data_IF_741426882869
#
_entry.id   IF_741426882869
#
_cell.length_a   1.000
_cell.length_b   1.000
_cell.length_c   1.000
_cell.angle_alpha   90.00
_cell.angle_beta   90.00
_cell.angle_gamma   90.00
#
_symmetry.space_group_name_H-M   'P 1'
#
loop_
_entity.id
_entity.type
_entity.pdbx_description
1 polymer ?
#
# COMPACT_ATOMS: atom_id res chain seq x y z
N UNK A 1 -27.67 3.34 -15.31
CA UNK A 1 -26.40 3.45 -15.52
C UNK A 1 -25.16 2.41 -14.73
N UNK A 2 -24.17 2.73 -15.12
CA UNK A 2 -23.61 1.66 -14.72
C UNK A 2 -23.08 2.14 -13.56
N UNK A 3 -22.63 0.93 -12.51
CA UNK A 3 -22.09 1.10 -11.60
C UNK A 3 -20.59 0.84 -11.79
N UNK A 4 -19.81 1.97 -11.69
CA UNK A 4 -18.30 1.85 -12.33
C UNK A 4 -17.50 3.17 -11.80
N UNK A 5 -16.58 3.21 -11.43
CA UNK A 5 -15.61 4.31 -10.90
C UNK A 5 -14.24 4.50 -11.31
N UNK A 6 -13.60 4.97 -12.22
CA UNK A 6 -12.58 5.34 -13.25
C UNK A 6 -11.93 6.52 -12.50
N UNK A 7 -10.69 6.17 -12.29
CA UNK A 7 -9.73 7.19 -11.72
C UNK A 7 -8.24 7.03 -11.90
N UNK A 8 -7.44 7.95 -12.35
CA UNK A 8 -6.00 8.43 -13.43
C UNK A 8 -5.66 8.21 -11.46
N UNK A 9 -4.57 7.36 -11.81
CA UNK A 9 -3.73 7.26 -10.16
C UNK A 9 -2.80 8.81 -10.24
N UNK A 10 -2.56 9.30 -11.46
CA UNK A 10 -1.85 10.73 -10.88
C UNK A 10 -3.08 11.70 -10.33
N UNK A 11 -4.22 12.07 -10.25
CA UNK A 11 -5.28 12.50 -9.51
C UNK A 11 -5.73 12.05 -8.53
N UNK A 12 -5.12 10.85 -8.03
CA UNK A 12 -5.15 10.69 -6.58
C UNK A 12 -5.15 11.31 -5.62
N UNK A 13 -5.64 11.68 -4.53
CA UNK A 13 -5.23 12.01 -3.34
C UNK A 13 -4.25 11.05 -2.70
N UNK A 14 -2.97 11.71 -2.24
CA UNK A 14 -1.94 11.23 -1.51
C UNK A 14 -1.92 12.04 -0.17
N UNK A 15 -0.44 10.99 0.45
CA UNK A 15 -0.14 11.04 1.68
C UNK A 15 1.46 10.95 1.47
N UNK A 16 1.97 11.21 2.56
CA UNK A 16 3.78 11.05 2.45
C UNK A 16 4.54 10.75 1.51
N UNK A 17 3.70 12.80 1.15
CA UNK A 17 4.85 13.46 -0.30
C UNK A 17 4.52 12.27 -1.33
N UNK A 18 3.27 12.80 -1.65
CA UNK A 18 2.57 11.74 -2.81
C UNK A 18 2.64 10.73 -3.09
N UNK A 19 3.89 9.81 -2.36
CA UNK A 19 4.04 8.10 -2.60
C UNK A 19 3.05 7.09 -1.97
N UNK A 20 2.00 7.66 -1.74
CA UNK A 20 0.98 6.63 -1.04
C UNK A 20 0.09 7.08 -1.24
N UNK A 21 -0.69 6.82 -1.95
CA UNK A 21 -2.33 6.87 -3.07
C UNK A 21 -3.23 6.40 -2.56
N UNK A 22 -4.50 7.25 -2.13
CA UNK A 22 -5.72 6.62 -1.35
C UNK A 22 -6.79 5.82 -2.03
N UNK A 23 -5.89 5.06 -3.17
CA UNK A 23 -6.73 4.25 -4.61
C UNK A 23 -8.16 3.75 -4.09
N UNK A 24 -8.01 2.70 -2.39
CA UNK A 24 -9.86 2.14 -2.16
C UNK A 24 -11.01 3.40 -1.73
N UNK A 25 -10.08 4.50 -1.41
CA UNK A 25 -11.07 5.73 -1.26
C UNK A 25 -11.93 6.45 -2.42
N UNK A 26 -10.73 6.96 -3.24
CA UNK A 26 -10.74 6.85 -4.83
C UNK A 26 -12.21 6.62 -5.56
N UNK A 27 -11.77 5.04 -5.30
CA UNK A 27 -12.44 4.65 -6.18
C UNK A 27 -14.12 4.06 -5.42
N UNK A 28 -14.53 4.16 -4.20
CA UNK A 28 -15.01 4.42 -3.53
C UNK A 28 -15.46 2.59 -2.96
N UNK A 29 -14.05 1.94 -3.39
CA UNK A 29 -13.66 0.64 -2.78
C UNK A 29 -14.73 -0.04 -1.53
N UNK A 30 -15.65 -0.91 -1.63
CA UNK A 30 -16.28 -1.08 -0.04
C UNK A 30 -15.90 -2.27 0.24
N UNK A 31 -15.08 -3.73 -0.14
CA UNK A 31 -14.78 -4.81 -0.23
C UNK A 31 -13.66 -4.61 0.20
N UNK A 32 -12.59 -4.24 0.13
CA UNK A 32 -11.43 -4.87 0.64
C UNK A 32 -10.68 -3.32 0.51
N UNK A 33 -9.49 -2.73 1.03
CA UNK A 33 -8.76 -2.14 1.44
C UNK A 33 -7.59 -2.28 -0.13
N UNK A 34 -7.54 -0.93 -0.51
CA UNK A 34 -6.42 -0.85 -1.96
C UNK A 34 -5.78 0.63 -1.80
N UNK A 35 -4.65 0.41 -2.11
CA UNK A 35 -3.46 1.47 -1.95
C UNK A 35 -2.35 1.34 -3.10
N UNK A 36 -2.48 2.88 -3.66
CA UNK A 36 -1.18 2.78 -4.77
C UNK A 36 -0.31 3.55 -4.41
N UNK A 37 1.57 2.54 -4.19
CA UNK A 37 2.19 3.41 -4.02
C UNK A 37 3.47 3.88 -4.46
N UNK A 38 3.48 4.82 -4.86
CA UNK A 38 4.71 5.03 -6.22
C UNK A 38 6.43 5.34 -5.53
N UNK A 39 7.25 4.21 -5.49
CA UNK A 39 8.66 4.85 -5.17
C UNK A 39 9.83 5.69 -5.62
N UNK A 40 10.19 6.26 -5.62
CA UNK A 40 11.56 6.83 -6.06
C UNK A 40 12.94 5.82 -6.54
N UNK A 41 13.56 5.66 -7.64
CA UNK A 41 14.67 4.65 -7.54
C UNK A 41 15.36 4.61 -6.43
N UNK A 42 15.58 3.64 -5.47
CA UNK A 42 16.51 3.00 -4.64
C UNK A 42 15.85 3.84 -3.11
N UNK A 43 14.74 3.99 -3.16
CA UNK A 43 13.72 4.62 -1.50
C UNK A 43 14.04 3.23 -0.80
N UNK A 44 14.57 3.32 0.29
CA UNK A 44 15.27 2.44 1.33
C UNK A 44 13.36 2.42 2.61
N UNK A 45 14.20 1.78 3.90
CA UNK A 45 13.32 2.21 4.97
C UNK A 45 12.77 2.97 5.29
N UNK A 46 13.01 4.16 5.08
CA UNK A 46 12.89 5.66 5.73
C UNK A 46 11.44 6.12 4.55
N UNK A 47 11.06 5.72 3.97
CA UNK A 47 9.81 5.14 2.82
C UNK A 47 8.68 4.05 3.64
N UNK A 48 9.35 3.16 3.74
CA UNK A 48 8.30 1.92 3.43
C UNK A 48 9.21 0.99 4.90
N UNK A 49 9.40 1.50 6.15
CA UNK A 49 9.99 1.10 7.38
C UNK A 49 9.23 0.03 7.53
N UNK A 50 9.89 -0.82 8.45
CA UNK A 50 9.31 -2.35 9.07
C UNK A 50 8.38 -2.44 9.97
N UNK A 51 7.63 -3.10 9.45
CA UNK A 51 6.40 -3.28 10.39
C UNK A 51 4.90 -3.79 10.53
N UNK A 52 4.39 -4.20 10.66
CA UNK A 52 2.73 -5.24 11.08
C UNK A 52 1.86 -4.78 11.13
N UNK A 53 0.87 -4.87 10.70
CA UNK A 53 -0.76 -4.83 10.83
C UNK A 53 -1.37 -5.81 12.17
N UNK A 54 -0.66 -6.19 13.17
CA UNK A 54 -1.07 -7.35 14.32
C UNK A 54 -2.67 -6.63 15.26
N UNK A 55 -2.20 -5.13 15.28
CA UNK A 55 -3.57 -4.39 16.15
C UNK A 55 -4.65 -4.36 15.29
N UNK A 56 -4.73 -4.14 13.94
CA UNK A 56 -5.73 -3.83 12.12
C UNK A 56 -6.13 -5.21 12.31
N UNK A 57 -5.56 -6.66 12.83
CA UNK A 57 -5.70 -7.76 12.30
C UNK A 57 -5.99 -8.04 10.82
N UNK A 58 -4.85 -7.15 9.55
CA UNK A 58 -5.30 -7.08 8.38
C UNK A 58 -4.23 -7.81 7.27
N UNK A 59 -4.50 -8.99 6.59
CA UNK A 59 -3.55 -9.35 5.88
C UNK A 59 -3.53 -8.50 4.44
N UNK A 60 -2.42 -8.24 4.17
CA UNK A 60 -2.48 -8.10 2.24
C UNK A 60 -1.66 -8.69 1.76
N UNK A 61 -1.97 -8.34 0.43
CA UNK A 61 -1.36 -8.71 -0.82
C UNK A 61 -0.54 -7.71 -1.20
N UNK A 62 0.41 -8.03 -2.03
CA UNK A 62 1.20 -6.68 -2.51
C UNK A 62 1.92 -7.33 -3.88
N UNK A 63 1.76 -6.46 -4.63
CA UNK A 63 2.17 -6.97 -6.35
C UNK A 63 2.66 -5.40 -6.99
N UNK A 64 3.62 -5.62 -7.98
CA UNK A 64 3.86 -4.83 -8.52
C UNK A 64 4.02 -4.32 -9.85
N UNK A 65 3.06 -2.90 -9.49
CA UNK A 65 2.55 -2.63 -11.21
C UNK A 65 3.66 -2.34 -12.05
N UNK A 66 4.69 -1.73 -11.60
CA UNK A 66 6.01 -1.28 -12.92
C UNK A 66 7.23 -1.30 -11.86
N UNK A 67 8.26 -1.39 -12.68
CA UNK A 67 9.68 -1.44 -11.70
C UNK A 67 9.77 -2.62 -10.77
N UNK A 68 10.71 -2.06 -9.87
CA UNK A 68 10.90 -3.81 -9.05
C UNK A 68 11.18 -3.10 -7.64
N UNK A 69 11.10 -4.35 -7.07
CA UNK A 69 11.85 -3.84 -5.32
C UNK A 69 12.20 -5.04 -4.86
N UNK A 70 12.30 -4.56 -3.39
CA UNK A 70 12.21 -6.13 -2.58
C UNK A 70 11.27 -6.04 -1.52
N UNK A 71 10.94 -7.17 -1.36
CA UNK A 71 9.75 -7.38 0.56
C UNK A 71 10.56 -7.91 1.10
N UNK A 72 10.89 -8.02 2.25
CA UNK A 72 11.49 -8.11 3.17
C UNK A 72 10.68 -8.92 4.16
N UNK A 73 10.60 -9.94 4.36
CA UNK A 73 9.82 -10.47 5.21
C UNK A 73 10.48 -11.23 6.57
N UNK A 74 10.40 -11.05 7.96
CA UNK A 74 10.98 -11.33 8.61
C UNK A 74 12.77 -11.68 8.50
N UNK A 75 13.32 -10.94 8.04
CA UNK A 75 14.56 -11.30 6.91
C UNK A 75 14.66 -12.42 5.66
N UNK A 76 13.92 -12.44 5.25
CA UNK A 76 13.68 -13.29 3.92
C UNK A 76 13.15 -12.21 3.13
N UNK A 77 13.98 -12.01 2.07
CA UNK A 77 13.83 -11.08 0.84
C UNK A 77 13.02 -11.62 -0.30
N UNK A 78 12.13 -11.42 -1.19
CA UNK A 78 11.44 -11.49 -1.55
C UNK A 78 11.30 -10.33 -2.44
N UNK A 79 11.75 -11.16 -4.03
CA UNK A 79 12.24 -9.67 -4.96
C UNK A 79 10.84 -9.47 -6.07
N UNK A 80 10.09 -8.00 -5.88
CA UNK A 80 9.02 -7.32 -6.70
C UNK A 80 8.94 -7.30 -7.50
N UNK A 81 8.29 -7.94 -8.84
CA UNK A 81 8.46 -7.68 -9.74
C UNK A 81 7.03 -8.27 -10.96
N UNK A 82 6.44 -7.96 -11.73
CA UNK A 82 5.24 -7.83 -12.57
C UNK A 82 4.58 -9.42 -12.78
N UNK A 83 5.88 -10.46 -12.10
CA UNK A 83 5.24 -11.78 -12.03
C UNK A 83 5.24 -12.60 -10.96
N UNK A 84 5.12 -11.89 -9.72
CA UNK A 84 5.28 -12.17 -8.47
C UNK A 84 4.33 -11.32 -7.60
N UNK A 85 3.58 -12.04 -6.88
CA UNK A 85 2.28 -11.55 -5.94
C UNK A 85 2.55 -12.22 -4.35
N UNK A 86 2.63 -11.54 -3.39
CA UNK A 86 2.83 -11.80 -2.09
C UNK A 86 1.94 -11.57 -1.26
N UNK A 87 1.35 -12.73 -0.55
CA UNK A 87 0.48 -12.56 0.95
C UNK A 87 1.15 -12.63 2.00
N UNK A 88 0.90 -11.30 2.71
CA UNK A 88 1.83 -11.48 4.13
C UNK A 88 0.58 -11.14 5.17
N UNK A 89 0.34 -12.15 6.21
CA UNK A 89 -0.95 -12.13 7.31
C UNK A 89 -0.15 -10.87 8.37
N UNK A 90 -1.23 -10.66 9.14
CA UNK A 90 -1.12 -9.69 9.82
C UNK A 90 0.07 -9.35 11.26
N UNK A 91 0.31 -10.10 11.47
CA UNK A 91 1.34 -10.80 12.48
C UNK A 91 2.88 -10.11 12.29
N UNK A 92 3.00 -10.50 10.38
CA UNK A 92 4.17 -10.68 10.05
C UNK A 92 4.94 -9.37 9.94
N UNK A 93 6.19 -9.18 10.49
CA UNK A 93 6.68 -7.29 9.87
C UNK A 93 7.11 -7.69 8.12
N UNK A 94 6.93 -6.43 8.05
CA UNK A 94 7.71 -6.43 6.83
C UNK A 94 8.26 -4.94 6.14
N UNK A 95 9.14 -4.82 5.59
CA UNK A 95 9.05 -4.12 4.80
C UNK A 95 9.82 -3.90 3.27
N UNK A 96 9.59 -2.61 2.51
CA UNK A 96 9.93 -2.67 1.52
C UNK A 96 10.78 -1.32 0.72
N UNK A 97 12.03 -2.10 -0.02
CA UNK A 97 12.88 -1.00 -0.68
C UNK A 97 12.56 -1.13 -2.31
N UNK A 98 12.26 -0.03 -3.03
CA UNK A 98 12.74 0.27 -4.52
C UNK A 98 13.95 -0.09 -5.18
N UNK A 99 13.59 -0.75 -6.32
CA UNK A 99 14.72 -1.07 -7.00
C UNK A 99 15.68 0.06 -8.10
N UNK A 100 16.22 0.19 -8.98
CA UNK A 100 16.70 1.14 -9.68
C UNK A 100 15.94 1.74 -10.61
N UNK A 101 14.82 1.56 -10.49
CA UNK A 101 13.83 1.63 -12.05
C UNK A 101 12.45 2.25 -10.87
N UNK A 102 12.95 2.31 -9.62
CA UNK A 102 11.57 2.94 -9.04
C UNK A 102 10.93 1.72 -9.39
N UNK A 103 9.23 1.88 -8.19
CA UNK A 103 8.40 0.66 -8.09
C UNK A 103 6.94 1.19 -7.62
N UNK A 104 6.17 1.03 -8.86
CA UNK A 104 5.03 0.94 -8.30
C UNK A 104 4.32 -0.18 -7.89
N UNK A 105 3.76 -0.30 -6.37
CA UNK A 105 3.36 -0.91 -5.77
C UNK A 105 1.97 -0.95 -5.57
N UNK A 106 0.97 -2.19 -5.56
CA UNK A 106 -0.31 -1.56 -5.48
C UNK A 106 -0.25 -2.72 -3.88
N UNK A 107 -0.90 -2.52 -2.92
CA UNK A 107 -1.30 -3.34 -1.79
C UNK A 107 -2.83 -3.83 -1.94
N UNK A 108 -3.53 -4.62 -1.52
CA UNK A 108 -4.32 -5.03 -1.53
C UNK A 108 -4.84 -5.77 -0.03
N UNK A 109 -5.83 -5.12 1.09
CA UNK A 109 -5.84 -5.80 2.36
C UNK A 109 -7.46 -5.57 2.88
N UNK A 110 -7.84 -6.68 4.28
CA UNK A 110 -8.43 -7.05 4.52
C UNK A 110 -8.42 -7.14 5.84
N UNK A 111 -9.78 -7.46 6.54
CA UNK A 111 -9.34 -8.50 8.12
C UNK A 111 -10.01 -9.65 7.62
N UNK A 112 -9.63 -11.16 7.92
CA UNK A 112 -10.52 -11.97 7.92
C UNK A 112 -11.45 -12.13 8.27
N UNK A 113 -12.46 -12.39 7.51
CA UNK A 113 -14.16 -13.21 8.42
C UNK A 113 -14.83 -11.75 8.44
N UNK A 114 -14.51 -10.67 8.28
CA UNK A 114 -14.83 -9.31 8.84
C UNK A 114 -15.26 -8.90 7.53
N UNK A 115 -16.41 -8.26 7.89
CA UNK A 115 -16.65 -6.91 6.74
C UNK A 115 -15.72 -6.07 6.71
N UNK A 116 -15.16 -5.55 5.57
CA UNK A 116 -14.02 -4.60 5.41
C UNK A 116 -14.34 -2.93 5.67
N UNK A 117 -13.65 -2.14 6.97
CA UNK A 117 -14.01 -1.25 6.83
C UNK A 117 -12.97 0.02 6.78
N UNK A 118 -12.98 0.90 6.31
CA UNK A 118 -11.66 1.66 5.35
C UNK A 118 -11.50 2.63 7.29
N UNK A 119 -9.68 2.19 7.21
CA UNK A 119 -9.36 2.99 8.33
C UNK A 119 -9.25 5.10 8.24
N UNK A 120 -9.20 5.41 9.04
CA UNK A 120 -9.38 6.72 9.01
C UNK A 120 -8.67 7.73 8.35
N UNK A 121 -6.72 7.09 8.42
CA UNK A 121 -5.84 6.97 7.40
C UNK A 121 -6.05 7.07 6.13
N UNK A 122 -6.62 6.24 5.79
CA UNK A 122 -7.00 6.28 4.25
C UNK A 122 -7.86 6.76 4.16
N UNK A 123 -8.87 7.65 4.79
CA UNK A 123 -10.62 8.42 3.95
C UNK A 123 -9.58 9.21 3.34
N UNK A 124 -10.09 10.07 2.49
CA UNK A 124 -10.10 11.03 1.26
C UNK A 124 -10.56 12.86 2.49
N UNK A 125 -9.22 13.55 2.69
CA UNK A 125 -9.75 14.68 3.51
C UNK A 125 -8.85 14.49 4.79
N UNK A 126 -8.33 13.28 5.05
CA UNK A 126 -7.81 12.41 6.81
C UNK A 126 -6.14 13.23 6.11
N UNK A 127 -6.06 13.70 7.56
CA UNK A 127 -4.33 14.50 7.50
C UNK A 127 -3.35 13.62 7.38
N UNK A 128 -2.35 14.25 6.60
CA UNK A 128 -1.39 13.73 6.00
C UNK A 128 -0.52 13.06 7.49
N UNK A 129 -0.42 11.71 7.67
CA UNK A 129 0.92 11.38 8.65
C UNK A 129 2.05 12.31 8.73
N UNK A 130 2.42 12.30 7.41
CA UNK A 130 4.07 13.00 7.35
C UNK A 130 3.98 14.62 7.60
N UNK A 131 2.78 15.08 7.65
CA UNK A 131 2.86 16.86 7.99
C UNK A 131 2.53 16.97 9.39
N UNK A 132 1.74 15.58 10.08
CA UNK A 132 1.39 16.42 11.46
C UNK A 132 2.82 16.30 12.31
N UNK A 133 2.54 17.35 13.28
CA UNK A 133 3.38 17.19 14.27
C UNK A 133 3.91 16.39 15.23
N UNK A 134 5.22 16.08 15.17
CA UNK A 134 5.57 15.05 16.56
C UNK A 134 5.28 14.82 17.28
#
# INVERSE_FOLDING_TARGET
MADMTVKQVGDMESIFYGSFKRAGAELELSSFGMNVLDFPPDAGEGVYPDHDHAEEREEEVYLAWRGSGILTVEGEEIALNQDTVVRVGAETKRKVRSGPDGLRLIVLGGVPGEVYERRERYRLGAPDPAEQPA
#
